data_IF_797145538969
#
_entry.id   IF_797145538969
#
_cell.length_a   1.000
_cell.length_b   1.000
_cell.length_c   1.000
_cell.angle_alpha   90.00
_cell.angle_beta   90.00
_cell.angle_gamma   90.00
#
_symmetry.space_group_name_H-M   'P 1'
#
loop_
_entity.id
_entity.type
_entity.pdbx_description
1 polymer ?
#
# COMPACT_ATOMS: atom_id res chain seq x y z
N UNK A 1 -21.65 -1.69 11.69
CA UNK A 1 -22.34 -1.45 10.66
C UNK A 1 -21.72 -2.12 9.48
N UNK A 2 -22.49 -2.79 8.42
CA UNK A 2 -22.02 -3.43 7.63
C UNK A 2 -21.55 -2.33 6.27
N UNK A 3 -20.61 -2.76 5.52
CA UNK A 3 -20.01 -1.81 4.56
C UNK A 3 -20.82 -2.61 3.33
N UNK A 4 -21.43 -1.44 2.63
CA UNK A 4 -22.32 -1.96 1.46
C UNK A 4 -21.41 -2.34 0.27
N UNK A 5 -21.70 -3.34 -0.42
CA UNK A 5 -21.06 -3.64 -1.87
C UNK A 5 -20.79 -2.60 -2.57
N UNK A 6 -19.82 -2.22 -3.42
CA UNK A 6 -19.57 -1.21 -4.32
C UNK A 6 -21.08 -1.33 -5.38
N UNK A 7 -21.06 -0.77 -6.01
CA UNK A 7 -22.34 -0.37 -6.92
C UNK A 7 -21.67 -1.64 -8.39
N UNK A 8 -22.09 -2.15 -8.96
CA UNK A 8 -22.16 -2.83 -10.36
C UNK A 8 -21.08 -2.48 -11.11
N UNK A 9 -21.59 -0.80 -11.75
CA UNK A 9 -20.96 -0.35 -12.47
C UNK A 9 -19.72 0.49 -11.72
N UNK A 10 -19.05 -0.28 -10.33
CA UNK A 10 -17.51 0.53 -9.89
C UNK A 10 -16.85 0.56 -11.00
N UNK A 11 -16.68 -0.67 -11.93
CA UNK A 11 -15.70 -0.80 -12.82
C UNK A 11 -15.54 -0.55 -14.20
N UNK A 12 -16.88 0.78 -14.39
CA UNK A 12 -17.05 1.03 -15.59
C UNK A 12 -17.00 2.81 -14.77
N UNK A 13 -16.63 2.93 -13.61
CA UNK A 13 -15.97 4.19 -13.34
C UNK A 13 -14.59 5.21 -14.14
N UNK A 14 -15.13 6.09 -14.44
CA UNK A 14 -13.99 6.74 -14.66
C UNK A 14 -13.17 7.90 -13.25
N UNK A 15 -11.76 7.04 -13.36
CA UNK A 15 -11.29 7.58 -12.17
C UNK A 15 -10.55 8.90 -12.63
N UNK A 16 -10.15 9.85 -11.94
CA UNK A 16 -10.05 10.90 -12.36
C UNK A 16 -8.27 10.18 -12.06
N UNK A 17 -7.16 10.93 -12.98
CA UNK A 17 -5.96 10.70 -12.69
C UNK A 17 -5.53 12.11 -11.98
N UNK A 18 -4.91 12.19 -10.88
CA UNK A 18 -4.79 13.30 -10.04
C UNK A 18 -2.93 13.76 -10.49
N UNK A 19 -2.03 14.61 -10.85
CA UNK A 19 -1.14 14.56 -10.40
C UNK A 19 -0.45 15.29 -8.77
N UNK A 20 0.63 14.12 -8.19
CA UNK A 20 0.96 14.69 -7.25
C UNK A 20 2.37 14.75 -7.29
N UNK A 21 3.13 15.82 -6.91
CA UNK A 21 4.51 16.37 -6.39
C UNK A 21 5.05 15.12 -5.40
N UNK A 22 6.08 14.13 -6.21
CA UNK A 22 6.24 13.74 -5.22
C UNK A 22 7.39 13.91 -3.70
N UNK A 23 7.75 15.06 -3.79
CA UNK A 23 8.28 15.42 -2.77
C UNK A 23 7.33 15.92 -1.56
N UNK A 24 5.87 16.18 -1.72
CA UNK A 24 5.02 15.24 -0.75
C UNK A 24 4.67 14.29 -0.11
N UNK A 25 5.56 13.25 -0.76
CA UNK A 25 5.37 12.13 -0.48
C UNK A 25 6.17 11.14 0.52
N UNK A 26 5.68 10.10 1.57
CA UNK A 26 6.66 9.77 2.55
C UNK A 26 6.42 8.28 2.12
N UNK A 27 7.75 7.70 2.28
CA UNK A 27 7.68 6.13 1.89
C UNK A 27 8.70 5.74 3.18
N UNK A 28 8.36 4.38 3.65
CA UNK A 28 9.11 3.48 4.74
C UNK A 28 9.79 2.46 3.66
N UNK A 29 11.09 2.53 3.34
CA UNK A 29 11.83 1.15 2.87
C UNK A 29 12.46 0.69 3.21
N UNK A 30 12.89 -1.15 3.40
CA UNK A 30 14.33 -1.11 3.73
C UNK A 30 15.34 -1.32 3.21
N UNK A 31 15.56 -0.50 1.65
CA UNK A 31 15.99 -0.59 0.38
C UNK A 31 16.64 0.91 0.76
N UNK A 32 17.91 0.93 0.89
CA UNK A 32 18.62 2.43 1.04
C UNK A 32 19.20 3.03 -0.31
N UNK A 33 18.86 2.74 -1.63
CA UNK A 33 19.71 2.63 -2.95
C UNK A 33 19.61 4.51 -3.61
N UNK A 34 18.45 5.12 -2.59
CA UNK A 34 17.80 6.84 -2.93
C UNK A 34 16.83 6.40 -3.98
N UNK A 35 16.62 5.08 -4.70
CA UNK A 35 15.43 5.31 -5.53
C UNK A 35 14.13 4.56 -5.07
N UNK A 36 12.91 4.52 -5.41
CA UNK A 36 11.87 4.11 -5.07
C UNK A 36 11.62 2.95 -5.74
N UNK A 37 11.84 1.99 -4.39
CA UNK A 37 11.88 0.45 -5.24
C UNK A 37 10.34 -0.23 -5.52
N UNK A 38 10.23 -0.99 -6.41
CA UNK A 38 9.28 -1.33 -7.02
C UNK A 38 8.78 -2.89 -7.15
N UNK A 39 8.07 -3.20 -5.66
CA UNK A 39 7.87 -4.76 -5.72
C UNK A 39 6.76 -5.18 -6.84
N UNK A 40 7.82 -6.39 -7.48
CA UNK A 40 7.10 -7.63 -8.67
C UNK A 40 6.70 -8.81 -8.11
N UNK A 41 6.29 -8.60 -7.01
CA UNK A 41 6.11 -10.36 -6.06
C UNK A 41 4.44 -10.64 -6.04
N UNK A 42 3.90 -10.39 -6.12
CA UNK A 42 2.44 -10.41 -6.55
C UNK A 42 1.84 -10.32 -4.66
N UNK A 43 2.55 -10.35 -4.25
CA UNK A 43 2.22 -10.73 -2.71
C UNK A 43 1.33 -9.37 -1.81
N UNK A 44 1.05 -8.54 -2.37
CA UNK A 44 0.51 -7.78 -1.61
C UNK A 44 -0.81 -6.95 -2.14
N UNK A 45 -2.02 -6.44 -2.04
CA UNK A 45 -3.22 -5.89 -2.37
C UNK A 45 -3.19 -5.14 -3.58
N UNK A 46 -1.70 -4.30 -4.13
CA UNK A 46 -2.09 -3.80 -5.78
C UNK A 46 -0.43 -4.10 -6.38
N UNK A 47 -0.29 -5.38 -6.13
CA UNK A 47 0.92 -6.02 -6.97
C UNK A 47 0.26 -6.50 -8.09
N UNK A 48 0.91 -6.36 -8.99
CA UNK A 48 0.51 -7.34 -10.69
C UNK A 48 0.11 -8.69 -10.15
N UNK A 49 -1.33 -8.92 -10.46
CA UNK A 49 -1.97 -10.13 -10.67
C UNK A 49 -1.47 -11.22 -11.42
N UNK A 50 -0.53 -10.72 -12.43
CA UNK A 50 -0.30 -11.52 -13.55
C UNK A 50 1.81 -12.51 -12.85
N UNK A 51 1.45 -12.59 -11.87
CA UNK A 51 2.79 -13.52 -11.17
C UNK A 51 3.54 -14.23 -11.90
N UNK A 52 2.54 -15.42 -13.04
CA UNK A 52 3.02 -16.34 -13.78
C UNK A 52 3.49 -15.91 -15.23
N UNK A 53 3.70 -14.24 -15.53
CA UNK A 53 4.49 -13.63 -16.54
C UNK A 53 6.21 -13.41 -16.26
N UNK A 54 6.60 -13.60 -17.82
CA UNK A 54 8.02 -12.75 -17.00
C UNK A 54 7.86 -11.58 -16.57
N UNK A 55 9.16 -11.09 -15.83
CA UNK A 55 9.23 -10.02 -15.05
C UNK A 55 9.80 -8.90 -16.00
N UNK A 56 9.79 -9.04 -17.49
CA UNK A 56 9.37 -8.02 -18.28
C UNK A 56 8.02 -7.40 -18.46
N UNK A 57 7.23 -8.38 -18.12
CA UNK A 57 5.72 -8.32 -18.95
C UNK A 57 4.82 -7.89 -17.77
N UNK A 58 5.69 -7.42 -16.38
CA UNK A 58 4.95 -7.64 -15.30
C UNK A 58 4.75 -5.48 -14.99
N UNK A 59 4.55 -4.80 -14.30
CA UNK A 59 4.02 -4.00 -13.57
C UNK A 59 4.64 -4.17 -12.66
N UNK A 60 5.45 -2.91 -11.53
CA UNK A 60 5.70 -3.26 -10.15
C UNK A 60 5.13 -1.86 -9.46
N UNK A 61 4.60 -2.42 -8.11
CA UNK A 61 4.47 -1.09 -7.36
C UNK A 61 4.93 -0.86 -6.40
N UNK A 62 4.40 0.58 -6.32
CA UNK A 62 5.16 1.57 -4.93
C UNK A 62 4.63 2.17 -3.99
N UNK A 63 4.54 1.79 -3.07
CA UNK A 63 3.57 2.29 -2.18
C UNK A 63 4.02 3.70 -1.34
N UNK A 64 3.34 4.81 -1.33
CA UNK A 64 3.64 5.96 -0.47
C UNK A 64 2.15 6.61 0.53
N UNK A 65 2.46 7.36 0.95
CA UNK A 65 1.89 7.88 2.05
C UNK A 65 2.10 9.70 2.47
N UNK A 66 1.01 10.08 2.29
CA UNK A 66 1.22 11.93 2.46
C UNK A 66 1.57 12.37 3.66
N UNK A 67 1.35 10.94 4.56
CA UNK A 67 2.18 11.44 5.97
C UNK A 67 2.80 10.29 6.09
N UNK A 68 3.96 10.55 7.17
CA UNK A 68 4.25 9.11 7.90
C UNK A 68 3.24 7.92 8.54
N UNK A 69 2.49 8.34 9.42
CA UNK A 69 1.96 7.95 9.75
C UNK A 69 0.75 6.82 8.57
N UNK A 70 0.43 7.54 7.49
CA UNK A 70 0.07 6.70 6.32
C UNK A 70 0.71 6.18 6.10
N UNK A 71 2.31 6.84 5.74
CA UNK A 71 2.90 5.51 4.90
C UNK A 71 3.68 4.22 6.16
N UNK A 72 3.55 4.37 7.58
CA UNK A 72 3.44 3.57 8.36
C UNK A 72 2.60 2.24 8.53
N UNK A 73 1.44 3.07 8.33
CA UNK A 73 0.09 2.32 8.44
C UNK A 73 -0.53 0.96 7.14
N UNK A 74 0.44 1.54 6.01
CA UNK A 74 0.78 1.01 4.42
C UNK A 74 1.82 -0.01 5.06
N UNK A 75 2.85 0.16 5.45
CA UNK A 75 3.78 -0.55 5.89
C UNK A 75 3.58 -1.96 7.04
N UNK A 76 2.65 -1.01 7.88
CA UNK A 76 2.33 -2.65 8.38
C UNK A 76 1.08 -3.31 8.01
N UNK A 77 0.20 -2.41 6.99
CA UNK A 77 -1.17 -3.46 6.38
C UNK A 77 -0.73 -4.13 5.34
N UNK A 78 0.57 -3.87 4.56
CA UNK A 78 0.79 -4.50 4.22
C UNK A 78 0.70 -6.06 3.43
N UNK A 79 1.31 -6.45 5.04
CA UNK A 79 1.75 -8.36 4.87
C UNK A 79 0.44 -8.45 5.79
N UNK A 80 -0.80 -7.65 5.65
CA UNK A 80 -1.75 -7.96 6.57
C UNK A 80 -3.19 -8.64 5.68
N UNK A 81 -3.78 -10.02 5.79
CA UNK A 81 -5.30 -9.81 5.17
C UNK A 81 -6.09 -9.23 6.26
N UNK A 82 -6.90 -8.81 5.83
CA UNK A 82 -8.25 -7.88 6.54
C UNK A 82 -9.33 -9.13 7.35
N UNK A 83 -9.09 -8.83 8.71
CA UNK A 83 -10.28 -9.71 9.17
C UNK A 83 -11.62 -9.19 9.72
N UNK A 84 -12.40 -9.46 9.14
CA UNK A 84 -13.93 -9.00 9.24
C UNK A 84 -13.90 -7.55 8.18
N UNK A 85 -12.99 -7.13 7.36
CA UNK A 85 -12.77 -6.22 7.38
C UNK A 85 -12.48 -4.84 7.84
N UNK A 86 -11.54 -5.77 8.83
CA UNK A 86 -10.57 -4.90 9.41
C UNK A 86 -9.74 -5.29 9.78
N UNK A 87 -8.17 -4.81 10.47
CA UNK A 87 -7.04 -4.67 10.57
C UNK A 87 -6.40 -4.47 12.17
N UNK A 88 -6.41 -5.61 12.82
CA UNK A 88 -5.98 -5.48 14.17
C UNK A 88 -4.16 -4.79 14.46
N UNK A 89 -4.41 -3.14 14.93
CA UNK A 89 -3.20 -2.83 14.88
C UNK A 89 -3.06 -3.33 16.53
N UNK A 90 -2.06 -3.28 16.76
CA UNK A 90 -1.77 -3.16 18.30
C UNK A 90 -1.32 -1.91 18.24
N UNK A 91 -1.20 -1.04 19.29
CA UNK A 91 -1.52 0.05 19.76
C UNK A 91 -0.24 0.64 19.76
N UNK A 92 0.70 -0.37 20.56
CA UNK A 92 2.29 0.02 20.59
C UNK A 92 2.97 -0.12 19.45
N UNK A 93 2.73 -0.20 18.42
CA UNK A 93 3.12 0.23 17.05
C UNK A 93 2.70 1.43 16.46
N UNK A 94 2.11 2.45 16.93
CA UNK A 94 1.74 3.73 16.69
C UNK A 94 2.37 4.58 17.72
N UNK A 95 3.15 4.32 19.26
CA UNK A 95 3.70 5.32 19.59
C UNK A 95 5.38 5.37 19.54
N UNK A 96 5.86 4.74 18.62
CA UNK A 96 7.22 4.28 19.15
C UNK A 96 7.38 3.68 20.25
N UNK A 97 8.54 2.83 20.31
CA UNK A 97 8.79 2.54 21.41
C UNK A 97 10.45 3.50 21.65
N UNK A 98 9.68 4.15 22.62
CA UNK A 98 10.74 5.21 23.33
C UNK A 98 11.15 4.35 24.85
N UNK A 99 12.27 3.40 24.43
CA UNK A 99 12.47 2.75 25.65
C UNK A 99 13.88 3.41 26.13
N UNK A 100 13.81 4.07 26.99
CA UNK A 100 14.82 4.69 28.28
C UNK A 100 16.16 3.75 28.09
#
# INVERSE_FOLDING_TARGET
MSLKPPDVVFSTLVLPVIEIDAAKLVRISRHNNGEPYFGKSGLNRFDDPRGYLPPADRYGTCYFGFTLACAFAETVLHDRTSDRGGFKMPYTSLTGGLRD
#
